data_IF_073331331167
#
_entry.id   IF_073331331167
#
_cell.length_a   1.000
_cell.length_b   1.000
_cell.length_c   1.000
_cell.angle_alpha   90.00
_cell.angle_beta   90.00
_cell.angle_gamma   90.00
#
_symmetry.space_group_name_H-M   'P 1'
#
loop_
_entity.id
_entity.type
_entity.pdbx_description
1 polymer ?
#
# COMPACT_ATOMS: atom_id res chain seq x y z
N UNK A 1 26.69 15.93 4.62
CA UNK A 1 25.38 15.96 4.73
C UNK A 1 24.75 15.02 4.21
N UNK A 2 25.03 14.66 3.28
CA UNK A 2 24.25 13.38 2.20
C UNK A 2 24.17 11.81 3.13
N UNK A 3 24.99 11.24 3.76
CA UNK A 3 24.97 10.27 4.72
C UNK A 3 24.23 10.52 5.68
N UNK A 4 23.73 11.49 6.61
CA UNK A 4 22.41 11.62 7.12
C UNK A 4 21.15 11.45 6.82
N UNK A 5 20.94 11.94 5.83
CA UNK A 5 19.42 11.56 5.65
C UNK A 5 19.17 9.92 4.78
N UNK A 6 20.14 9.51 4.19
CA UNK A 6 20.04 8.12 3.79
C UNK A 6 20.00 7.18 5.13
N UNK A 7 20.71 7.50 6.26
CA UNK A 7 20.64 6.78 7.57
C UNK A 7 19.27 7.17 8.53
N UNK A 8 18.81 8.02 7.79
CA UNK A 8 17.39 8.90 8.07
C UNK A 8 16.23 8.09 7.52
N UNK A 9 16.53 7.39 6.41
CA UNK A 9 15.57 7.00 5.86
C UNK A 9 15.34 5.28 5.88
N UNK A 10 16.95 4.76 5.87
CA UNK A 10 17.09 3.81 6.18
C UNK A 10 16.54 3.42 7.46
N UNK A 11 17.02 3.80 8.47
CA UNK A 11 16.44 3.59 9.72
C UNK A 11 14.65 3.84 9.81
N UNK A 12 14.14 5.21 9.53
CA UNK A 12 12.81 5.00 9.06
C UNK A 12 12.08 3.89 8.87
N UNK A 13 12.41 3.62 7.80
CA UNK A 13 12.38 2.00 7.30
C UNK A 13 11.83 0.86 8.11
N UNK A 14 13.19 0.67 8.64
CA UNK A 14 13.34 -0.60 9.86
C UNK A 14 12.25 -0.15 10.82
N UNK A 15 12.39 0.70 11.21
CA UNK A 15 11.07 1.80 12.48
C UNK A 15 10.07 1.25 11.88
N UNK A 16 9.35 1.29 10.69
CA UNK A 16 7.95 1.22 10.19
C UNK A 16 7.92 -0.72 9.78
N UNK A 17 9.07 -1.20 8.91
CA UNK A 17 9.05 -2.44 8.69
C UNK A 17 8.72 -3.76 10.34
N UNK A 18 9.36 -2.79 11.66
CA UNK A 18 9.42 -3.61 12.64
C UNK A 18 7.79 -3.55 13.59
N UNK A 19 7.34 -2.12 13.52
CA UNK A 19 6.58 -1.84 13.47
C UNK A 19 5.15 -2.95 13.28
N UNK A 20 5.22 -2.79 11.77
CA UNK A 20 4.36 -3.63 11.17
C UNK A 20 4.68 -5.28 11.39
N UNK A 21 5.55 -5.98 11.93
CA UNK A 21 5.98 -7.29 12.08
C UNK A 21 5.22 -7.40 13.29
N UNK A 22 5.67 -6.39 14.40
CA UNK A 22 4.76 -6.26 15.82
C UNK A 22 3.35 -6.75 15.24
N UNK A 23 2.65 -5.75 14.95
CA UNK A 23 1.14 -5.72 14.60
C UNK A 23 0.64 -7.19 13.84
N UNK A 24 1.22 -7.30 13.11
CA UNK A 24 1.19 -8.94 12.29
C UNK A 24 1.27 -10.15 13.29
N UNK A 25 2.24 -10.07 14.06
CA UNK A 25 2.59 -11.05 15.19
C UNK A 25 1.90 -10.85 16.34
N UNK A 26 0.90 -9.93 16.49
CA UNK A 26 0.03 -9.56 17.67
C UNK A 26 -1.72 -10.33 17.46
N UNK A 27 -1.98 -10.04 16.19
CA UNK A 27 -2.74 -10.37 15.64
C UNK A 27 -3.06 -12.06 15.11
N UNK A 28 -1.83 -12.81 14.61
CA UNK A 28 -1.45 -14.11 14.91
C UNK A 28 -1.54 -14.63 16.44
N UNK A 29 -1.07 -14.12 16.98
CA UNK A 29 -0.99 -14.91 18.75
C UNK A 29 -2.10 -14.68 19.66
N UNK A 30 -2.64 -13.19 19.32
CA UNK A 30 -3.95 -12.97 20.74
C UNK A 30 -5.00 -12.49 19.73
N UNK A 31 -5.30 -12.48 18.41
CA UNK A 31 -6.77 -12.15 17.73
C UNK A 31 -7.11 -12.85 16.57
N UNK A 32 -6.72 -13.82 16.25
CA UNK A 32 -6.82 -15.06 15.34
C UNK A 32 -5.68 -16.23 15.81
N UNK A 33 -5.48 -16.63 16.91
CA UNK A 33 -5.15 -17.63 16.85
C UNK A 33 -5.35 -18.85 16.25
N UNK A 34 -4.78 -18.98 14.67
CA UNK A 34 -5.18 -20.02 13.86
C UNK A 34 -5.08 -21.09 14.72
N UNK A 35 -5.57 -22.48 14.58
CA UNK A 35 -6.49 -23.89 15.48
C UNK A 35 -5.18 -24.57 15.78
N UNK A 36 -4.77 -24.52 17.13
CA UNK A 36 -4.49 -25.08 17.90
C UNK A 36 -2.72 -25.95 17.43
N UNK A 37 -1.87 -25.53 16.65
CA UNK A 37 -0.55 -26.46 16.06
C UNK A 37 0.20 -25.32 16.71
N UNK A 38 1.24 -25.71 17.37
CA UNK A 38 2.52 -25.22 17.45
C UNK A 38 3.55 -25.71 16.72
N UNK A 39 3.08 -25.81 15.27
CA UNK A 39 3.66 -26.00 14.37
C UNK A 39 2.77 -25.30 13.26
N UNK A 40 3.62 -24.94 12.12
CA UNK A 40 3.10 -24.14 10.78
C UNK A 40 3.68 -25.18 9.89
N UNK A 41 3.01 -25.65 8.63
CA UNK A 41 3.47 -26.44 6.84
C UNK A 41 3.55 -25.23 6.46
N UNK A 42 5.11 -25.10 5.87
CA UNK A 42 5.68 -24.32 4.72
C UNK A 42 5.27 -25.02 3.57
N UNK A 43 5.09 -24.14 2.72
CA UNK A 43 5.12 -24.45 1.13
C UNK A 43 5.21 -25.95 0.85
N UNK A 44 6.62 -26.56 1.48
CA UNK A 44 7.20 -27.53 0.84
C UNK A 44 6.44 -28.80 1.96
N UNK A 45 5.59 -28.27 3.08
CA UNK A 45 5.47 -29.62 3.67
C UNK A 45 6.40 -29.57 4.92
N UNK A 46 6.93 -28.56 5.37
CA UNK A 46 7.87 -28.54 6.47
C UNK A 46 7.22 -28.05 7.55
N UNK A 47 7.33 -28.76 8.57
CA UNK A 47 6.82 -27.98 10.07
C UNK A 47 7.52 -27.73 10.51
N UNK A 48 7.34 -26.33 10.78
CA UNK A 48 7.97 -24.61 11.36
C UNK A 48 7.65 -24.79 13.11
N UNK A 49 8.30 -24.39 13.98
CA UNK A 49 7.83 -24.72 15.21
C UNK A 49 7.51 -23.13 15.22
N UNK A 50 6.38 -22.38 16.11
CA UNK A 50 5.79 -20.92 16.12
C UNK A 50 6.33 -20.48 17.50
N UNK A 51 7.42 -20.35 17.41
CA UNK A 51 8.52 -19.36 18.50
C UNK A 51 7.73 -18.41 19.31
N UNK A 52 6.81 -17.62 18.52
CA UNK A 52 6.37 -16.23 18.41
C UNK A 52 5.34 -16.56 19.21
N UNK A 53 4.48 -17.24 19.26
CA UNK A 53 3.38 -17.50 20.35
C UNK A 53 3.92 -18.35 21.47
N UNK A 54 4.83 -19.28 21.73
CA UNK A 54 5.29 -19.53 22.97
C UNK A 54 6.16 -18.30 23.60
N UNK A 55 7.25 -17.66 22.94
CA UNK A 55 8.17 -16.61 23.19
C UNK A 55 7.66 -15.56 23.63
N UNK A 56 6.70 -15.07 24.06
CA UNK A 56 5.34 -13.65 23.92
C UNK A 56 6.57 -12.66 25.02
N UNK A 57 7.44 -13.28 25.68
CA UNK A 57 8.30 -12.41 26.08
C UNK A 57 9.60 -11.67 25.14
N UNK A 58 9.84 -12.88 24.18
CA UNK A 58 11.19 -12.12 23.40
C UNK A 58 10.60 -11.35 22.62
N UNK A 59 9.77 -11.24 21.19
CA UNK A 59 8.84 -10.49 20.40
C UNK A 59 8.34 -9.72 21.16
N UNK A 60 7.39 -9.75 22.32
CA UNK A 60 6.40 -8.14 22.39
C UNK A 60 7.61 -7.56 23.28
N UNK A 61 8.10 -7.98 24.23
CA UNK A 61 8.65 -7.24 24.94
C UNK A 61 10.22 -6.43 24.36
N UNK A 62 10.64 -7.67 24.25
CA UNK A 62 12.51 -7.21 23.46
C UNK A 62 12.55 -6.81 22.19
N UNK A 63 11.22 -7.27 21.40
CA UNK A 63 10.81 -6.59 19.73
C UNK A 63 10.25 -4.57 20.32
N UNK A 64 9.56 -4.68 21.15
CA UNK A 64 8.74 -3.34 21.84
C UNK A 64 10.27 -2.02 22.08
N UNK A 65 10.64 -2.80 23.18
CA UNK A 65 11.78 -2.45 23.57
C UNK A 65 12.71 -1.57 22.64
N UNK A 66 13.49 -2.93 21.57
CA UNK A 66 13.91 -2.42 20.44
C UNK A 66 13.54 -1.20 19.47
N UNK A 67 12.64 -1.47 19.69
CA UNK A 67 11.80 -0.51 18.52
C UNK A 67 11.61 0.99 19.53
N UNK A 68 11.71 0.77 20.43
CA UNK A 68 12.05 2.41 21.39
C UNK A 68 13.02 2.85 21.40
N UNK A 69 14.26 2.32 21.14
CA UNK A 69 16.06 2.65 21.14
C UNK A 69 15.93 2.86 19.65
N UNK A 70 15.67 2.53 18.37
CA UNK A 70 15.65 2.68 17.52
C UNK A 70 14.73 4.27 17.12
N UNK A 71 13.42 4.63 17.55
CA UNK A 71 13.15 5.57 17.58
C UNK A 71 13.30 6.85 18.10
N UNK A 72 14.37 6.61 19.23
CA UNK A 72 15.35 7.28 20.22
C UNK A 72 16.44 8.12 19.05
N UNK A 73 16.81 7.11 18.85
CA UNK A 73 18.24 7.05 17.13
C UNK A 73 17.37 8.10 16.09
N UNK A 74 16.31 7.70 15.69
CA UNK A 74 15.46 8.80 14.40
C UNK A 74 15.73 10.06 15.02
N UNK A 75 14.94 10.20 16.28
CA UNK A 75 14.77 11.81 17.20
C UNK A 75 16.30 12.50 16.92
N UNK A 76 17.23 11.94 17.51
CA UNK A 76 18.37 12.20 17.77
C UNK A 76 18.72 12.74 16.34
N UNK A 77 19.10 12.16 15.01
CA UNK A 77 19.25 11.85 13.95
C UNK A 77 18.22 13.23 13.16
N UNK A 78 17.24 13.38 13.52
CA UNK A 78 16.36 14.52 13.35
C UNK A 78 16.86 15.72 14.12
N UNK A 79 17.58 15.54 15.29
CA UNK A 79 17.80 16.49 15.82
C UNK A 79 16.97 17.46 16.23
N UNK A 80 16.05 16.86 16.37
CA UNK A 80 14.68 17.33 17.55
C UNK A 80 14.81 17.32 19.49
N UNK A 81 15.41 17.82 19.74
CA UNK A 81 15.30 17.74 21.31
C UNK A 81 14.48 17.71 22.60
N UNK A 82 13.47 18.45 22.23
CA UNK A 82 12.38 18.58 22.66
C UNK A 82 11.43 17.49 22.19
N UNK A 83 10.93 17.17 21.31
CA UNK A 83 10.41 15.54 21.06
C UNK A 83 10.84 14.62 21.69
N UNK A 84 12.29 14.31 21.19
CA UNK A 84 13.06 13.52 21.98
C UNK A 84 13.02 13.10 23.19
N UNK A 85 13.09 14.40 23.84
CA UNK A 85 12.81 14.47 25.66
C UNK A 85 11.12 14.13 26.46
N UNK A 86 10.18 14.38 25.50
CA UNK A 86 8.70 14.30 24.98
C UNK A 86 8.66 12.94 24.99
N UNK A 87 9.14 12.10 24.20
CA UNK A 87 9.03 10.66 23.69
C UNK A 87 9.73 9.68 24.91
N UNK A 88 11.03 10.22 25.65
CA UNK A 88 11.51 9.43 26.56
C UNK A 88 10.93 9.27 27.24
N UNK A 89 10.23 10.65 28.42
CA UNK A 89 9.38 11.27 29.21
C UNK A 89 8.29 9.75 29.35
N UNK A 90 7.76 10.02 28.39
CA UNK A 90 6.32 9.18 28.03
C UNK A 90 6.82 7.83 28.11
N UNK A 91 8.16 7.05 27.55
CA UNK A 91 7.64 5.80 27.31
C UNK A 91 8.50 4.87 27.95
N UNK A 92 9.63 5.90 28.75
CA UNK A 92 11.13 4.99 29.49
C UNK A 92 10.49 3.82 30.61
N UNK A 93 9.40 4.55 31.14
CA UNK A 93 9.10 3.29 32.32
C UNK A 93 8.43 2.48 31.78
N UNK A 94 7.76 2.49 31.15
CA UNK A 94 6.57 1.55 29.70
C UNK A 94 7.55 0.38 30.01
N UNK A 95 8.84 0.81 29.06
CA UNK A 95 9.39 0.26 28.34
C UNK A 95 10.92 -0.64 29.09
N UNK A 96 10.78 -0.03 30.17
CA UNK A 96 11.77 -1.18 31.15
C UNK A 96 10.68 -1.95 32.24
N UNK A 97 9.48 -2.09 32.34
CA UNK A 97 8.96 -3.51 32.85
C UNK A 97 8.09 -4.07 32.05
N UNK A 98 8.54 -5.26 31.92
CA UNK A 98 8.04 -7.00 30.88
C UNK A 98 6.63 -7.05 31.34
N UNK A 99 6.10 -6.32 32.07
CA UNK A 99 4.63 -6.94 32.63
C UNK A 99 3.82 -5.77 32.54
N UNK A 100 4.11 -4.36 32.47
CA UNK A 100 3.72 -3.28 31.86
C UNK A 100 3.87 -3.09 30.25
N UNK A 101 4.73 -3.36 29.34
CA UNK A 101 4.71 -3.65 28.03
C UNK A 101 3.72 -4.74 27.26
N UNK A 102 3.72 -5.86 28.34
CA UNK A 102 2.99 -7.14 28.02
C UNK A 102 1.56 -6.96 28.09
N UNK A 103 1.30 -5.95 29.40
CA UNK A 103 0.16 -5.89 29.23
C UNK A 103 -0.39 -4.33 28.42
N UNK A 104 -0.19 -3.83 27.67
CA UNK A 104 -0.10 -2.38 26.98
C UNK A 104 -0.90 -2.98 25.62
N UNK A 105 -2.44 -3.56 25.72
CA UNK A 105 -2.87 -4.14 24.60
C UNK A 105 -4.87 -3.95 25.51
N UNK A 106 -5.26 -3.54 24.08
CA UNK A 106 -7.12 -2.74 24.39
C UNK A 106 -7.14 -2.47 22.89
N UNK A 107 -8.93 -2.16 23.09
CA UNK A 107 -9.52 -1.61 21.70
C UNK A 107 -9.49 -0.47 21.02
N UNK A 108 -8.68 -0.57 19.78
CA UNK A 108 -8.51 0.52 18.98
C UNK A 108 -9.38 1.28 18.17
N UNK A 109 -10.47 2.22 18.54
CA UNK A 109 -11.36 2.96 17.88
C UNK A 109 -12.56 2.47 18.80
N UNK A 110 -13.08 0.86 18.56
CA UNK A 110 -13.82 0.45 18.80
C UNK A 110 -13.59 -0.79 19.37
N UNK A 111 -14.47 -1.68 20.26
CA UNK A 111 -14.17 -3.00 21.04
C UNK A 111 -13.79 -4.16 21.06
N UNK A 112 -14.62 -4.25 19.17
CA UNK A 112 -14.02 -5.31 17.99
C UNK A 112 -12.47 -5.68 17.40
N UNK A 113 -11.69 -4.16 17.79
CA UNK A 113 -10.64 -4.32 16.98
C UNK A 113 -9.42 -4.28 18.10
N UNK A 114 -8.89 -4.94 18.42
CA UNK A 114 -7.87 -5.41 19.91
C UNK A 114 -6.82 -5.01 18.93
N UNK A 115 -5.31 -3.84 19.50
CA UNK A 115 -4.49 -2.80 19.26
C UNK A 115 -3.46 -3.58 20.43
N UNK A 116 -2.11 -3.15 19.96
CA UNK A 116 -0.80 -2.74 20.98
C UNK A 116 -1.30 -1.31 21.38
N UNK A 117 -1.63 -1.13 22.16
CA UNK A 117 -1.89 0.46 22.53
C UNK A 117 -0.03 1.32 22.72
N UNK A 118 0.58 0.11 22.99
CA UNK A 118 2.11 1.39 23.06
C UNK A 118 2.43 1.39 21.59
N UNK A 119 2.16 0.59 20.68
CA UNK A 119 2.85 0.59 18.93
C UNK A 119 1.69 1.96 18.76
N UNK A 120 0.97 2.16 18.92
CA UNK A 120 0.08 2.75 18.30
C UNK A 120 0.46 4.09 18.76
N UNK A 121 0.52 4.24 20.02
CA UNK A 121 0.99 5.58 20.88
C UNK A 121 2.46 5.53 20.18
N UNK A 122 3.28 4.79 19.62
CA UNK A 122 4.53 5.54 18.49
C UNK A 122 4.39 5.35 17.64
N UNK A 123 2.83 5.29 17.06
CA UNK A 123 2.45 5.73 15.60
C UNK A 123 2.68 7.15 15.53
N UNK A 124 1.58 7.20 16.95
CA UNK A 124 1.02 8.93 16.68
C UNK A 124 1.92 9.64 17.15
N UNK A 125 2.94 9.70 18.18
CA UNK A 125 4.52 10.36 18.05
C UNK A 125 5.22 10.28 16.53
N UNK A 126 4.89 9.25 16.09
CA UNK A 126 5.91 9.57 14.51
C UNK A 126 5.43 10.30 13.43
N UNK A 127 3.98 10.31 13.70
CA UNK A 127 3.27 10.95 12.34
C UNK A 127 3.41 12.17 11.91
N UNK A 128 3.86 13.15 13.04
CA UNK A 128 4.88 14.45 12.52
C UNK A 128 5.53 14.64 11.75
N UNK A 129 6.64 12.60 11.24
CA UNK A 129 7.75 13.21 10.01
C UNK A 129 6.90 12.58 8.83
N UNK A 130 7.63 12.91 8.41
CA UNK A 130 7.16 12.49 6.58
C UNK A 130 7.48 11.45 6.44
N UNK A 131 8.81 11.05 6.99
CA UNK A 131 9.21 9.25 7.20
C UNK A 131 7.88 8.23 7.37
N UNK A 132 6.97 8.80 8.20
CA UNK A 132 6.37 8.05 8.93
C UNK A 132 5.01 8.26 8.43
N UNK A 133 4.41 9.14 7.55
CA UNK A 133 3.46 9.57 7.46
C UNK A 133 2.92 8.82 5.64
N UNK A 134 3.01 7.68 5.44
CA UNK A 134 3.59 6.85 5.21
C UNK A 134 1.52 6.30 4.28
N UNK A 135 0.09 6.83 4.98
CA UNK A 135 -0.73 7.59 3.99
C UNK A 135 -0.83 8.73 3.50
N UNK A 136 -0.16 9.51 3.98
CA UNK A 136 0.01 10.90 3.05
C UNK A 136 1.25 10.38 2.02
N UNK A 137 1.93 9.81 1.72
CA UNK A 137 3.31 9.68 0.87
C UNK A 137 2.74 8.62 -0.36
N UNK A 138 1.99 7.26 0.35
CA UNK A 138 1.11 6.63 -0.79
C UNK A 138 0.03 7.50 -1.34
N UNK A 139 -0.67 8.25 -0.47
CA UNK A 139 -1.76 9.35 -0.96
C UNK A 139 -1.23 10.35 -1.77
N UNK A 140 0.03 11.09 -1.92
CA UNK A 140 0.37 12.07 -2.78
C UNK A 140 1.26 11.37 -3.55
N UNK A 141 1.45 10.11 -3.99
CA UNK A 141 2.02 9.24 -5.19
C UNK A 141 0.89 9.23 -6.15
N UNK A 142 -0.28 8.06 -5.32
CA UNK A 142 -1.28 7.96 -5.74
C UNK A 142 -2.13 9.32 -6.54
N UNK A 143 -2.14 10.43 -5.91
CA UNK A 143 -2.23 11.27 -6.32
C UNK A 143 -1.84 11.94 -7.76
N UNK A 144 -0.98 11.59 -7.83
CA UNK A 144 0.16 11.99 -8.92
C UNK A 144 0.47 11.08 -10.00
N UNK A 145 0.33 9.72 -9.60
CA UNK A 145 -0.12 8.88 -11.39
C UNK A 145 -1.72 9.27 -11.27
N UNK A 146 -2.95 9.34 -10.77
CA UNK A 146 -4.04 9.82 -10.75
C UNK A 146 -3.81 11.01 -12.15
N UNK A 147 -3.04 12.06 -11.26
CA UNK A 147 -3.23 13.16 -12.30
C UNK A 147 -1.94 12.87 -13.63
N UNK A 148 -1.09 12.08 -13.60
CA UNK A 148 -0.77 11.32 -14.90
C UNK A 148 -2.00 11.18 -15.76
N UNK A 149 -2.49 9.96 -15.02
CA UNK A 149 -3.65 8.96 -16.06
C UNK A 149 -4.85 10.40 -16.85
N UNK A 150 -5.00 10.96 -15.54
CA UNK A 150 -6.26 12.38 -16.39
C UNK A 150 -5.57 13.20 -17.25
N UNK A 151 -4.22 13.21 -17.15
CA UNK A 151 -3.73 13.53 -18.47
C UNK A 151 -2.91 13.06 -19.40
N UNK A 152 -3.54 11.88 -19.67
CA UNK A 152 -3.31 11.19 -20.93
C UNK A 152 -3.45 11.80 -22.24
N UNK A 153 -4.86 12.55 -22.20
CA UNK A 153 -5.00 13.32 -23.69
C UNK A 153 -3.75 14.53 -24.26
N UNK A 154 -3.10 15.38 -23.12
CA UNK A 154 -2.06 16.34 -23.21
C UNK A 154 -0.73 15.26 -23.42
N UNK A 155 -0.52 14.18 -23.21
CA UNK A 155 0.34 13.55 -22.86
C UNK A 155 0.58 12.94 -24.82
N UNK A 156 -0.31 12.29 -25.08
CA UNK A 156 -0.80 11.68 -26.37
C UNK A 156 -0.24 12.85 -27.66
N UNK A 157 -0.88 14.12 -27.39
CA UNK A 157 -1.17 15.11 -28.13
C UNK A 157 0.35 15.79 -28.42
N UNK A 158 1.29 15.76 -27.14
CA UNK A 158 2.70 15.76 -26.94
C UNK A 158 3.72 14.85 -28.03
N UNK A 159 3.33 13.94 -27.13
CA UNK A 159 4.00 12.32 -28.05
C UNK A 159 3.55 12.44 -29.55
N UNK A 160 2.91 13.02 -29.86
CA UNK A 160 2.28 12.66 -31.40
C UNK A 160 1.18 11.17 -31.66
N UNK A 161 1.26 11.13 -30.88
CA UNK A 161 0.74 9.78 -30.57
C UNK A 161 -0.69 9.01 -31.49
N UNK A 162 -0.76 8.30 -32.50
CA UNK A 162 -1.76 8.03 -32.97
C UNK A 162 -3.16 7.37 -32.70
N UNK A 163 -3.93 7.55 -32.24
CA UNK A 163 -4.72 6.72 -31.12
C UNK A 163 -5.45 5.91 -32.00
N UNK A 164 -5.15 4.55 -32.19
CA UNK A 164 -5.91 3.32 -32.75
C UNK A 164 -6.08 2.21 -32.15
N UNK A 165 -5.99 2.11 -31.26
CA UNK A 165 -6.50 0.63 -29.95
C UNK A 165 -5.79 1.52 -28.49
N UNK A 166 -6.46 0.35 -27.63
CA UNK A 166 -5.83 0.52 -26.60
C UNK A 166 -3.65 0.67 -26.21
N UNK A 167 -3.15 -0.16 -26.69
CA UNK A 167 -1.64 -0.30 -26.53
C UNK A 167 -0.95 1.12 -27.24
N UNK A 168 -1.80 1.64 -28.29
CA UNK A 168 -1.03 2.81 -28.96
C UNK A 168 -1.56 4.38 -27.66
N UNK A 169 -2.35 4.06 -26.50
CA UNK A 169 -2.94 4.79 -25.94
C UNK A 169 -1.79 4.92 -24.58
N UNK A 170 -1.93 3.13 -23.97
CA UNK A 170 -1.05 3.45 -22.85
C UNK A 170 0.53 3.44 -22.84
N UNK A 171 1.21 3.18 -24.18
CA UNK A 171 2.33 2.79 -24.52
C UNK A 171 3.31 4.33 -24.28
N UNK A 172 2.82 5.41 -24.35
CA UNK A 172 3.36 6.73 -24.39
C UNK A 172 3.08 7.07 -23.57
N UNK A 173 1.58 6.70 -22.48
CA UNK A 173 1.68 6.71 -21.07
C UNK A 173 2.57 6.31 -19.97
N UNK A 174 2.99 4.30 -20.31
CA UNK A 174 3.51 3.91 -19.91
C UNK A 174 5.40 4.29 -19.51
N UNK A 175 5.76 4.90 -20.58
CA UNK A 175 7.09 5.72 -21.12
C UNK A 175 7.27 6.65 -20.36
N UNK A 176 6.31 7.24 -19.81
CA UNK A 176 6.09 8.27 -19.06
C UNK A 176 6.14 8.34 -17.47
N UNK A 177 4.90 7.22 -17.00
CA UNK A 177 4.92 6.09 -15.89
C UNK A 177 6.28 5.69 -15.71
N UNK A 178 7.39 5.26 -16.66
CA UNK A 178 8.64 4.85 -16.18
C UNK A 178 9.55 5.90 -15.97
N UNK A 179 9.59 6.91 -16.54
CA UNK A 179 10.62 8.06 -16.22
C UNK A 179 9.84 8.81 -14.23
N UNK A 180 8.73 8.63 -14.20
CA UNK A 180 8.48 9.13 -12.92
C UNK A 180 8.77 8.32 -11.89
N UNK A 181 8.35 6.98 -12.36
CA UNK A 181 8.59 5.82 -11.03
C UNK A 181 9.63 4.86 -11.72
N UNK A 182 10.88 4.63 -11.63
CA UNK A 182 12.01 3.99 -12.54
C UNK A 182 11.79 2.64 -12.17
N UNK A 183 11.61 2.21 -11.17
CA UNK A 183 11.28 1.00 -10.62
C UNK A 183 10.65 -0.57 -11.46
N UNK A 184 10.29 0.25 -12.32
CA UNK A 184 9.27 -0.60 -13.39
C UNK A 184 10.21 -1.00 -14.67
N UNK A 185 11.23 -0.07 -14.41
CA UNK A 185 12.10 -0.77 -15.73
C UNK A 185 12.91 -1.85 -14.75
N UNK A 186 13.06 -2.01 -13.70
CA UNK A 186 13.73 -3.51 -12.81
C UNK A 186 12.76 -4.48 -12.83
N UNK A 187 11.43 -3.94 -12.02
CA UNK A 187 10.57 -5.71 -12.06
C UNK A 187 9.18 -5.45 -13.09
N UNK A 188 9.02 -5.19 -14.25
CA UNK A 188 8.65 -5.19 -15.11
C UNK A 188 7.98 -6.29 -15.62
N UNK A 189 8.25 -7.55 -14.91
CA UNK A 189 7.26 -9.12 -15.14
C UNK A 189 6.20 -8.82 -13.90
N UNK A 190 6.11 -8.61 -12.85
CA UNK A 190 5.14 -8.73 -11.88
C UNK A 190 4.45 -8.79 -12.38
N UNK A 191 3.58 -10.14 -12.33
CA UNK A 191 2.14 -10.42 -12.76
C UNK A 191 0.94 -10.65 -11.50
N UNK A 192 -0.29 -10.96 -12.01
CA UNK A 192 -1.09 -11.48 -10.73
C UNK A 192 -1.33 -12.84 -11.45
N UNK A 193 -0.91 -13.65 -10.41
CA UNK A 193 -1.44 -15.22 -10.46
C UNK A 193 -2.72 -15.34 -9.44
N UNK A 194 -3.43 -15.69 -10.48
CA UNK A 194 -4.97 -16.35 -10.10
C UNK A 194 -5.43 -17.89 -10.00
N UNK A 195 -5.46 -18.97 -9.20
CA UNK A 195 -5.48 -19.72 -9.50
C UNK A 195 -4.30 -20.64 -10.80
N UNK A 196 -4.54 -20.66 -11.98
CA UNK A 196 -4.33 -21.49 -12.88
C UNK A 196 -3.92 -20.05 -14.19
N UNK A 197 -4.32 -18.81 -13.89
CA UNK A 197 -4.14 -17.60 -14.92
C UNK A 197 -3.31 -16.94 -14.69
N UNK A 198 -2.66 -16.44 -15.78
CA UNK A 198 -1.82 -14.94 -15.05
C UNK A 198 -2.54 -13.88 -16.10
N UNK A 199 -2.41 -12.82 -15.01
CA UNK A 199 -2.72 -11.44 -15.72
C UNK A 199 -2.12 -10.74 -15.40
N UNK A 200 -2.16 -9.91 -16.64
CA UNK A 200 -0.45 -8.48 -16.89
C UNK A 200 -1.83 -7.07 -16.89
N UNK A 201 -1.59 -6.31 -15.98
CA UNK A 201 -1.82 -5.17 -16.30
C UNK A 201 -1.57 -4.20 -17.46
N UNK A 202 -1.88 -3.41 -18.16
CA UNK A 202 -1.82 -2.54 -18.85
C UNK A 202 0.01 -1.60 -18.59
N UNK A 203 -0.40 -1.43 -16.99
CA UNK A 203 0.58 -0.67 -16.61
C UNK A 203 0.82 -1.09 -15.10
N UNK A 204 1.86 -1.71 -14.64
CA UNK A 204 2.38 -2.10 -13.35
C UNK A 204 3.13 -1.32 -12.68
N UNK A 205 3.01 -0.64 -11.53
CA UNK A 205 4.07 0.24 -10.52
C UNK A 205 4.31 -0.19 -9.21
N UNK A 206 4.69 -1.07 -9.38
CA UNK A 206 5.18 -2.08 -7.86
C UNK A 206 5.64 -0.91 -6.61
N UNK A 207 6.42 0.13 -7.30
CA UNK A 207 7.00 1.67 -6.35
C UNK A 207 5.71 1.75 -5.40
N UNK A 208 4.46 2.32 -6.19
CA UNK A 208 2.94 2.51 -5.16
C UNK A 208 2.19 1.55 -5.12
N UNK A 209 2.44 0.19 -5.37
CA UNK A 209 1.62 -0.83 -5.20
C UNK A 209 0.24 -0.74 -6.13
N UNK A 210 0.86 0.16 -7.34
CA UNK A 210 -0.53 0.41 -8.39
C UNK A 210 -0.40 -0.41 -9.71
N UNK A 211 -1.91 -0.70 -10.14
CA UNK A 211 -2.14 -1.23 -11.35
C UNK A 211 -3.13 -0.10 -12.45
N UNK A 212 -2.54 -0.34 -13.32
CA UNK A 212 -3.79 0.47 -14.30
C UNK A 212 -3.86 -0.55 -15.63
N UNK A 213 -5.31 -0.22 -15.84
CA UNK A 213 -6.06 -0.75 -17.12
C UNK A 213 -6.45 0.29 -18.16
N UNK A 214 -6.44 -0.08 -19.25
CA UNK A 214 -6.55 1.13 -20.85
C UNK A 214 -7.62 0.49 -21.56
N UNK A 215 -8.77 1.29 -21.47
CA UNK A 215 -9.96 0.80 -22.64
C UNK A 215 -10.13 1.59 -23.22
N UNK A 216 -10.29 1.44 -25.06
CA UNK A 216 -10.40 2.17 -25.66
C UNK A 216 -12.41 2.35 -26.31
N UNK A 217 -12.72 3.00 -26.33
CA UNK A 217 -14.13 3.22 -27.04
C UNK A 217 -14.36 3.71 -27.88
N UNK A 218 -14.42 2.80 -28.97
CA UNK A 218 -14.81 3.63 -30.37
C UNK A 218 -16.07 4.45 -30.52
N UNK A 219 -16.62 5.42 -31.10
CA UNK A 219 -17.71 5.83 -31.19
C UNK A 219 -18.50 5.29 -31.56
N UNK A 220 -19.70 5.02 -30.76
CA UNK A 220 -21.30 4.21 -31.28
C UNK A 220 -21.42 3.54 -30.39
N UNK A 221 -20.28 2.79 -29.53
CA UNK A 221 -20.15 1.69 -28.87
C UNK A 221 -20.46 2.22 -27.36
N UNK A 222 -21.32 0.84 -27.09
CA UNK A 222 -21.94 1.22 -25.57
C UNK A 222 -21.03 0.61 -24.82
N UNK A 223 -20.97 1.34 -23.41
CA UNK A 223 -20.19 1.15 -22.53
C UNK A 223 -19.89 0.17 -21.68
N UNK A 224 -21.00 -0.27 -21.46
CA UNK A 224 -21.71 -1.15 -20.12
C UNK A 224 -20.31 -2.68 -20.37
N UNK A 225 -20.35 -3.17 -21.51
CA UNK A 225 -19.55 -4.32 -22.08
C UNK A 225 -17.97 -3.53 -21.44
N UNK A 226 -17.68 -2.86 -21.79
CA UNK A 226 -16.59 -2.29 -21.42
C UNK A 226 -16.06 -2.21 -19.89
N UNK A 227 -17.31 -1.81 -19.48
CA UNK A 227 -16.72 -1.70 -17.53
C UNK A 227 -17.09 -2.99 -17.55
N UNK A 228 -17.71 -4.05 -17.76
CA UNK A 228 -17.82 -5.64 -17.46
C UNK A 228 -16.33 -6.41 -17.41
N UNK A 229 -16.00 -5.72 -18.92
CA UNK A 229 -14.53 -6.66 -18.92
C UNK A 229 -13.57 -5.92 -17.67
N UNK A 230 -13.80 -4.22 -17.19
CA UNK A 230 -13.11 -4.10 -15.81
C UNK A 230 -12.94 -4.46 -14.89
N UNK A 231 -14.31 -4.88 -14.88
CA UNK A 231 -14.83 -5.74 -13.43
C UNK A 231 -14.53 -6.93 -13.50
N UNK A 232 -13.95 -7.48 -14.22
CA UNK A 232 -13.99 -8.82 -14.11
C UNK A 232 -12.03 -8.71 -14.23
N UNK A 233 -11.47 -7.57 -14.41
CA UNK A 233 -9.77 -7.50 -14.35
C UNK A 233 -10.14 -7.45 -12.50
N UNK A 234 -10.74 -5.75 -12.47
CA UNK A 234 -11.11 -6.15 -11.08
C UNK A 234 -11.19 -7.18 -9.99
N UNK A 235 -12.22 -8.10 -10.30
CA UNK A 235 -12.17 -9.15 -9.12
C UNK A 235 -11.48 -10.06 -9.39
N UNK A 236 -10.63 -10.48 -10.54
CA UNK A 236 -9.36 -11.31 -10.62
C UNK A 236 -7.97 -10.54 -9.69
N UNK A 237 -8.01 -9.03 -9.54
CA UNK A 237 -6.75 -8.43 -8.70
C UNK A 237 -7.18 -8.41 -7.41
N UNK A 238 -8.85 -8.53 -6.86
CA UNK A 238 -9.25 -8.34 -5.47
C UNK A 238 -8.09 -9.70 -4.50
N UNK A 239 -7.83 -9.00 -3.52
CA UNK A 239 -6.59 -9.69 -2.16
C UNK A 239 -5.26 -9.80 -2.87
N UNK A 240 -4.70 -9.51 -3.66
CA UNK A 240 -3.63 -9.20 -3.77
C UNK A 240 -2.81 -8.44 -2.99
N UNK A 241 -1.67 -9.07 -2.22
CA UNK A 241 -0.90 -8.54 -1.02
C UNK A 241 0.33 -7.09 -1.13
N UNK A 242 0.81 -7.23 -2.54
CA UNK A 242 1.20 -6.61 -2.97
C UNK A 242 0.77 -5.20 -3.83
N UNK A 243 0.05 -5.61 -4.12
CA UNK A 243 -0.82 -3.97 -4.66
C UNK A 243 -2.10 -3.45 -4.39
N UNK A 244 -2.52 -2.30 -4.25
CA UNK A 244 -3.27 -1.85 -2.92
C UNK A 244 -3.87 -0.78 -4.04
N UNK A 245 -3.52 -0.36 -5.23
CA UNK A 245 -4.11 0.82 -6.20
C UNK A 245 -4.33 0.34 -7.30
N UNK A 246 -5.76 0.23 -7.95
CA UNK A 246 -6.12 0.19 -9.14
C UNK A 246 -7.25 1.34 -9.80
N UNK A 247 -6.66 1.55 -11.03
CA UNK A 247 -7.16 2.40 -12.32
C UNK A 247 -7.63 1.88 -13.48
N UNK A 248 -9.03 2.40 -13.72
CA UNK A 248 -8.85 2.10 -15.30
C UNK A 248 -9.25 3.44 -15.99
N UNK A 249 -8.44 3.06 -16.87
CA UNK A 249 -8.65 4.68 -17.65
C UNK A 249 -9.65 4.49 -19.19
N UNK A 250 -10.70 4.85 -19.12
CA UNK A 250 -11.81 4.72 -20.38
C UNK A 250 -11.67 5.78 -21.16
N UNK A 251 -10.93 5.43 -22.22
CA UNK A 251 -10.55 6.92 -23.42
C UNK A 251 -11.35 6.52 -24.56
N UNK A 252 -12.77 7.52 -24.70
CA UNK A 252 -13.51 7.81 -25.40
C UNK A 252 -13.18 8.16 -27.08
N UNK A 253 -13.08 7.60 -28.33
CA UNK A 253 -12.82 8.62 -29.03
C UNK A 253 -13.64 9.81 -29.66
N UNK A 254 -15.04 10.15 -28.96
CA UNK A 254 -15.57 10.86 -29.50
C UNK A 254 -15.74 11.60 -27.77
N UNK A 255 -15.14 12.53 -27.50
CA UNK A 255 -15.66 13.05 -26.29
C UNK A 255 -16.97 13.38 -25.65
N UNK A 256 -18.18 13.98 -26.97
CA UNK A 256 -19.03 14.14 -26.82
C UNK A 256 -19.74 13.30 -26.34
N UNK A 257 -19.85 11.70 -25.88
CA UNK A 257 -20.49 10.89 -25.46
C UNK A 257 -19.64 10.23 -24.25
N UNK A 258 -19.12 11.43 -23.88
CA UNK A 258 -19.08 11.44 -22.07
C UNK A 258 -20.19 12.08 -21.50
N UNK A 259 -20.79 11.49 -20.82
CA UNK A 259 -22.04 11.75 -19.79
C UNK A 259 -21.12 11.77 -18.66
N UNK A 260 -20.46 12.50 -17.84
CA UNK A 260 -20.25 12.35 -16.31
C UNK A 260 -20.65 11.31 -15.45
N UNK A 261 -22.07 12.04 -15.30
CA UNK A 261 -23.00 11.73 -14.06
C UNK A 261 -23.22 9.99 -14.59
N UNK A 262 -23.79 9.86 -15.92
CA UNK A 262 -23.79 8.84 -16.27
C UNK A 262 -23.12 7.53 -16.49
N UNK A 263 -21.94 8.41 -16.71
CA UNK A 263 -20.58 7.41 -16.33
C UNK A 263 -20.32 7.07 -15.11
N UNK A 264 -20.56 8.13 -13.79
CA UNK A 264 -20.24 7.74 -12.57
C UNK A 264 -21.51 7.24 -11.49
N UNK A 265 -22.87 7.17 -12.25
CA UNK A 265 -23.46 6.11 -11.77
C UNK A 265 -23.52 4.54 -12.65
N UNK A 266 -23.40 3.90 -13.75
CA UNK A 266 -22.83 3.01 -14.68
C UNK A 266 -21.42 2.29 -13.63
N UNK A 267 -20.86 3.24 -12.89
CA UNK A 267 -19.86 2.87 -12.07
C UNK A 267 -20.25 1.70 -10.79
N UNK A 268 -21.01 2.89 -9.92
CA UNK A 268 -21.45 2.67 -8.46
C UNK A 268 -22.68 1.55 -9.24
N UNK A 269 -23.24 1.33 -9.99
CA UNK A 269 -24.29 0.01 -10.25
C UNK A 269 -23.31 -1.20 -10.50
N UNK A 270 -22.38 -1.28 -11.06
CA UNK A 270 -21.13 -2.23 -11.25
C UNK A 270 -20.50 -2.81 -9.84
N UNK A 271 -20.97 -1.99 -8.40
CA UNK A 271 -19.59 -1.99 -7.69
C UNK A 271 -18.49 -2.81 -7.90
N UNK A 272 -17.66 -2.18 -8.22
CA UNK A 272 -16.19 -1.86 -7.79
C UNK A 272 -15.46 -2.05 -6.81
N UNK A 273 -14.40 -2.68 -6.33
CA UNK A 273 -13.74 -2.72 -5.30
C UNK A 273 -13.48 -1.34 -4.85
N UNK A 274 -13.14 -1.05 -3.21
CA UNK A 274 -13.43 0.21 -3.00
C UNK A 274 -11.79 0.69 -3.63
N UNK A 275 -11.28 0.23 -3.81
CA UNK A 275 -9.53 0.48 -4.47
C UNK A 275 -9.64 0.52 -5.77
N UNK A 276 -10.44 1.23 -6.46
CA UNK A 276 -10.19 1.29 -7.62
C UNK A 276 -10.96 2.55 -8.33
N UNK A 277 -10.24 3.25 -9.20
CA UNK A 277 -10.89 4.23 -9.44
C UNK A 277 -10.29 4.71 -11.02
N UNK A 278 -11.68 4.71 -11.12
CA UNK A 278 -12.25 4.85 -12.91
C UNK A 278 -11.70 6.36 -13.48
N UNK A 279 -11.41 6.36 -14.46
CA UNK A 279 -11.23 8.05 -15.14
C UNK A 279 -12.14 7.69 -16.47
N UNK A 280 -12.90 8.39 -16.51
CA UNK A 280 -13.30 9.06 -18.11
C UNK A 280 -12.86 10.23 -19.20
N UNK A 281 -12.18 9.91 -20.08
CA UNK A 281 -11.01 10.52 -20.70
C UNK A 281 -11.96 10.82 -22.60
#
# INVERSE_FOLDING_TARGET
MTDRKEEIQVLSKEISTQLHKLEVTFWEVYVYPGNDEEYYEDTNGQLHFNYEREDKTTWLFYGTRALFYKICLFLELKNVPLYYKMFIDKFQLIINDQKIVCKSRGPLYTDDEPSMIIHDEFREFLRSFQEFNIDYFEKLEVNKLKQILENTNPILAKTKSKVTNETSIYTPIKWFVEIVYPTMRSLGKARFIKKFTTYHPDILIPEISSAVEYKYIRKGVGISNYLDQIKTDADSYVGDPEYKFFYAVVYFEDKSEINPEGFRQAVVEKKFPENWTLIAL
#
